data_IF_314297051405
#
_entry.id   IF_314297051405
#
_cell.length_a   1.000
_cell.length_b   1.000
_cell.length_c   1.000
_cell.angle_alpha   90.00
_cell.angle_beta   90.00
_cell.angle_gamma   90.00
#
_symmetry.space_group_name_H-M   'P 1'
#
loop_
_entity.id
_entity.type
_entity.pdbx_description
1 polymer ?
#
# COMPACT_ATOMS: atom_id res chain seq x y z
N UNK A 1 54.29 -9.32 -0.24
CA UNK A 1 53.76 -8.37 0.56
C UNK A 1 51.86 -7.46 0.39
N UNK A 2 50.85 -7.70 1.05
CA UNK A 2 50.70 -7.58 2.36
C UNK A 2 49.27 -8.60 2.32
N UNK A 3 49.22 -9.53 2.95
CA UNK A 3 48.63 -9.58 4.38
C UNK A 3 47.08 -9.70 4.27
N UNK A 4 46.24 -10.55 4.24
CA UNK A 4 44.76 -11.03 5.10
C UNK A 4 44.06 -9.99 5.92
N UNK A 5 42.56 -10.37 5.55
CA UNK A 5 41.97 -9.81 6.87
C UNK A 5 40.69 -10.80 7.39
N UNK A 6 41.00 -11.86 7.95
CA UNK A 6 39.41 -12.58 8.17
C UNK A 6 39.13 -12.20 9.79
N UNK A 7 37.60 -12.02 9.56
CA UNK A 7 36.73 -11.41 10.87
C UNK A 7 35.74 -12.35 10.44
N UNK A 8 35.71 -14.02 11.04
CA UNK A 8 34.86 -14.71 11.16
C UNK A 8 34.17 -14.60 12.85
N UNK A 9 33.34 -14.31 12.83
CA UNK A 9 32.84 -13.96 14.31
C UNK A 9 31.26 -14.94 14.42
N UNK A 10 31.08 -15.57 14.82
CA UNK A 10 30.51 -16.80 15.14
C UNK A 10 30.07 -16.59 16.32
N UNK A 11 29.16 -16.00 17.04
CA UNK A 11 28.73 -16.52 18.68
C UNK A 11 27.82 -16.48 18.93
N UNK A 12 26.95 -17.37 19.84
CA UNK A 12 26.51 -18.70 19.71
C UNK A 12 25.31 -17.95 20.77
N UNK A 13 24.09 -18.75 20.29
CA UNK A 13 22.79 -18.55 21.17
C UNK A 13 23.08 -18.85 22.63
N UNK A 14 22.53 -18.66 23.56
CA UNK A 14 21.96 -18.62 24.64
C UNK A 14 20.42 -18.50 25.48
N UNK A 15 20.08 -19.69 25.73
CA UNK A 15 18.75 -20.56 25.90
C UNK A 15 18.81 -20.25 27.66
N UNK A 16 17.68 -19.67 27.81
CA UNK A 16 17.27 -19.16 29.52
C UNK A 16 15.62 -19.37 29.48
N UNK A 17 15.58 -20.47 29.71
CA UNK A 17 14.08 -21.00 30.45
C UNK A 17 14.28 -20.99 31.76
N UNK A 18 13.41 -19.84 32.09
CA UNK A 18 12.66 -20.02 34.06
C UNK A 18 11.30 -19.90 33.68
N UNK A 19 10.91 -21.06 33.74
CA UNK A 19 9.27 -21.08 34.10
C UNK A 19 9.47 -21.00 35.79
N UNK A 20 8.22 -20.53 37.05
CA UNK A 20 7.78 -21.05 37.88
C UNK A 20 6.30 -20.42 37.89
N UNK A 21 5.23 -21.06 38.13
CA UNK A 21 4.21 -20.40 38.42
C UNK A 21 3.94 -19.90 39.85
N UNK A 22 3.26 -18.99 40.07
CA UNK A 22 2.86 -18.47 41.63
C UNK A 22 1.16 -18.78 41.12
N UNK A 23 0.24 -19.66 41.76
CA UNK A 23 -1.16 -19.19 42.10
C UNK A 23 -1.69 -18.95 42.82
N UNK A 24 -2.44 -17.94 42.50
CA UNK A 24 -3.46 -17.68 43.28
C UNK A 24 -4.50 -16.79 42.65
N UNK A 25 -5.38 -17.94 41.94
CA UNK A 25 -6.91 -17.71 42.07
C UNK A 25 -7.70 -17.82 43.16
N UNK A 26 -8.00 -16.29 43.80
CA UNK A 26 -8.68 -16.11 44.76
C UNK A 26 -10.23 -15.29 44.58
N UNK A 27 -11.29 -15.98 44.59
CA UNK A 27 -12.79 -15.56 44.22
C UNK A 27 -12.62 -14.19 44.75
N UNK A 28 -13.75 -13.22 43.30
CA UNK A 28 -14.65 -12.31 43.49
C UNK A 28 -15.73 -12.63 42.53
N UNK A 29 -16.52 -13.56 42.53
CA UNK A 29 -17.21 -13.90 41.42
C UNK A 29 -18.73 -12.65 42.21
N UNK A 30 -19.25 -12.23 41.32
CA UNK A 30 -20.43 -11.39 41.35
C UNK A 30 -20.73 -9.70 42.48
N UNK A 31 -19.82 -8.96 41.17
CA UNK A 31 -20.39 -7.59 40.88
C UNK A 31 -20.26 -7.09 40.18
N UNK A 32 -20.05 -7.42 39.08
CA UNK A 32 -19.62 -7.04 37.59
C UNK A 32 -20.35 -7.18 36.29
N UNK A 33 -21.64 -7.59 36.59
CA UNK A 33 -22.84 -7.95 35.41
C UNK A 33 -23.19 -6.90 35.36
N UNK A 34 -23.97 -5.50 35.67
CA UNK A 34 -24.04 -4.60 35.73
C UNK A 34 -23.32 -3.32 34.91
N UNK A 35 -21.87 -3.58 34.90
CA UNK A 35 -21.10 -3.00 34.41
C UNK A 35 -20.51 -3.16 32.92
N UNK A 36 -20.66 -4.71 32.33
CA UNK A 36 -20.40 -4.88 31.06
C UNK A 36 -21.66 -4.67 30.55
N UNK A 37 -22.64 -4.54 30.53
CA UNK A 37 -23.81 -4.31 29.76
C UNK A 37 -23.86 -3.00 29.28
N UNK A 38 -23.35 -1.89 29.97
CA UNK A 38 -23.17 0.09 29.84
C UNK A 38 -21.93 0.17 29.04
N UNK A 39 -21.06 -0.69 29.46
CA UNK A 39 -19.41 -0.76 28.24
C UNK A 39 -19.96 -0.90 27.01
N UNK A 40 -20.71 -1.96 26.10
CA UNK A 40 -21.14 -2.91 25.27
C UNK A 40 -22.09 -1.66 24.58
N UNK A 41 -23.01 -0.82 25.50
CA UNK A 41 -23.88 -0.17 24.68
C UNK A 41 -22.44 1.54 24.27
N UNK A 42 -21.99 1.86 24.77
CA UNK A 42 -20.98 2.79 24.59
C UNK A 42 -20.25 2.56 23.84
N UNK A 43 -19.98 1.07 23.49
CA UNK A 43 -18.85 0.97 22.66
C UNK A 43 -19.97 0.78 20.77
N UNK A 44 -20.67 0.83 20.81
CA UNK A 44 -22.23 0.52 19.75
C UNK A 44 -22.08 1.96 19.11
N UNK A 45 -22.12 3.04 19.85
CA UNK A 45 -22.11 4.69 19.70
C UNK A 45 -20.81 5.07 19.02
N UNK A 46 -19.79 4.49 19.11
CA UNK A 46 -18.65 4.75 18.29
C UNK A 46 -17.75 4.65 16.80
N UNK A 47 -18.92 3.77 16.60
CA UNK A 47 -18.67 3.15 15.38
C UNK A 47 -19.80 4.18 14.19
N UNK A 48 -19.84 5.60 14.47
CA UNK A 48 -19.90 7.01 13.69
C UNK A 48 -18.31 7.11 13.21
N UNK A 49 -17.38 6.35 12.32
CA UNK A 49 -16.74 6.25 12.24
C UNK A 49 -16.50 7.73 11.39
N UNK A 50 -16.17 8.75 11.70
CA UNK A 50 -15.77 10.10 10.54
C UNK A 50 -15.68 9.33 8.99
N UNK A 51 -16.31 9.71 8.19
CA UNK A 51 -15.90 9.46 6.59
C UNK A 51 -14.88 10.23 5.62
N UNK A 52 -14.30 10.42 6.79
CA UNK A 52 -13.03 11.46 6.57
C UNK A 52 -11.92 10.30 5.38
N UNK A 53 -12.12 10.70 3.96
CA UNK A 53 -11.49 10.28 3.12
C UNK A 53 -10.28 10.19 3.66
N UNK A 54 -9.37 9.02 3.90
CA UNK A 54 -8.12 9.11 4.30
C UNK A 54 -7.24 8.73 3.06
N UNK A 55 -6.37 9.76 2.94
CA UNK A 55 -5.23 9.23 2.09
C UNK A 55 -3.99 8.43 2.58
N UNK A 56 -3.86 7.41 1.71
CA UNK A 56 -2.57 6.80 1.38
C UNK A 56 -1.59 7.33 2.05
N UNK A 57 -0.93 6.86 3.31
CA UNK A 57 0.07 7.01 4.13
C UNK A 57 1.50 6.15 3.51
N UNK A 58 3.11 7.06 4.07
CA UNK A 58 3.82 7.07 3.09
C UNK A 58 4.20 5.13 3.70
N UNK A 59 4.05 4.67 4.55
CA UNK A 59 3.94 2.83 4.79
C UNK A 59 2.83 2.46 3.82
N UNK A 60 1.69 2.91 3.69
CA UNK A 60 1.18 2.14 2.47
C UNK A 60 1.78 2.46 1.22
N UNK A 61 2.37 3.36 0.77
CA UNK A 61 3.17 3.49 -0.22
C UNK A 61 4.17 2.92 -0.70
N UNK A 62 4.81 1.94 0.43
CA UNK A 62 5.79 1.03 0.65
C UNK A 62 5.24 -0.36 -0.37
N UNK A 63 3.97 -0.27 -0.14
CA UNK A 63 2.68 -1.36 -0.37
C UNK A 63 3.04 -1.63 -1.89
N UNK A 64 2.59 0.08 -2.40
CA UNK A 64 2.47 0.33 -3.77
C UNK A 64 3.86 -0.01 -4.70
N UNK A 65 5.00 0.28 -3.72
CA UNK A 65 6.30 0.23 -4.23
C UNK A 65 6.38 -1.60 -4.35
N UNK A 66 5.96 -1.89 -2.91
CA UNK A 66 6.60 -3.58 -3.47
C UNK A 66 5.55 -4.32 -4.44
N UNK A 67 4.36 -3.72 -4.90
CA UNK A 67 3.81 -4.79 -6.09
C UNK A 67 4.40 -3.85 -7.22
N UNK A 68 4.99 -2.94 -7.01
CA UNK A 68 5.59 -2.27 -8.30
C UNK A 68 6.76 -2.71 -8.88
N UNK A 69 7.52 -3.44 -8.04
CA UNK A 69 8.85 -4.19 -8.05
C UNK A 69 8.50 -5.71 -8.31
N UNK A 70 7.29 -6.50 -7.87
CA UNK A 70 7.00 -7.60 -8.22
C UNK A 70 6.76 -8.21 -9.54
N UNK A 71 8.09 -8.73 -9.63
CA UNK A 71 8.50 -10.01 -11.19
C UNK A 71 7.27 -10.24 -11.79
N UNK A 72 6.00 -10.64 -11.23
CA UNK A 72 5.09 -11.13 -11.98
C UNK A 72 3.65 -10.13 -12.67
N UNK A 73 4.25 -8.67 -11.88
CA UNK A 73 3.55 -7.53 -12.54
C UNK A 73 3.86 -7.50 -13.84
N UNK A 74 5.11 -7.50 -14.00
CA UNK A 74 6.10 -7.14 -15.69
C UNK A 74 5.55 -8.03 -16.25
N UNK A 75 5.25 -9.29 -16.22
CA UNK A 75 4.65 -10.48 -17.31
C UNK A 75 3.57 -9.78 -17.90
N UNK A 76 2.85 -9.16 -16.82
CA UNK A 76 1.42 -8.90 -17.29
C UNK A 76 1.40 -7.40 -18.32
N UNK A 77 2.88 -6.62 -17.91
CA UNK A 77 3.06 -4.99 -18.74
C UNK A 77 3.08 -4.53 -19.43
N UNK A 78 2.58 -5.98 -20.79
CA UNK A 78 2.66 -5.70 -22.32
C UNK A 78 1.08 -4.67 -22.34
N UNK A 79 0.73 -4.08 -21.47
CA UNK A 79 -0.28 -3.30 -20.98
C UNK A 79 0.05 -1.79 -21.10
N UNK A 80 -0.61 -1.23 -21.81
CA UNK A 80 0.16 0.66 -21.55
C UNK A 80 0.38 1.26 -20.05
N UNK A 81 1.06 2.20 -19.96
CA UNK A 81 0.88 2.93 -18.62
C UNK A 81 0.48 3.06 -17.79
N UNK A 82 -1.09 3.16 -17.87
CA UNK A 82 -2.39 3.31 -17.18
C UNK A 82 -2.39 2.04 -16.70
N UNK A 83 -2.70 1.39 -17.49
CA UNK A 83 -3.03 -0.26 -16.89
C UNK A 83 -2.06 -0.89 -16.11
N UNK A 84 -0.45 -0.89 -16.30
CA UNK A 84 0.62 -1.21 -15.17
C UNK A 84 0.06 -0.55 -13.79
N UNK A 85 -0.25 0.91 -13.84
CA UNK A 85 -0.73 1.63 -13.11
C UNK A 85 -1.52 1.10 -12.30
N UNK A 86 -2.46 0.89 -12.48
CA UNK A 86 -3.84 0.13 -12.39
C UNK A 86 -3.63 -1.63 -11.39
N UNK A 87 -3.06 -2.17 -12.80
CA UNK A 87 -3.21 -3.18 -11.85
C UNK A 87 -1.91 -3.44 -10.84
N UNK A 88 -0.62 -2.45 -10.05
CA UNK A 88 -0.11 -2.33 -9.50
C UNK A 88 -0.79 -1.99 -8.21
N UNK A 89 -2.00 -0.39 -8.01
CA UNK A 89 -2.64 -0.34 -7.29
C UNK A 89 -3.54 -1.65 -6.58
N UNK A 90 -4.21 -1.91 -7.58
CA UNK A 90 -4.76 -3.38 -7.53
C UNK A 90 -4.36 -4.50 -6.40
N UNK A 91 -3.18 -4.86 -6.71
CA UNK A 91 -2.09 -6.11 -6.17
C UNK A 91 -1.71 -5.45 -4.89
N UNK A 92 -1.60 -4.26 -5.03
CA UNK A 92 -1.43 -3.64 -3.11
C UNK A 92 -2.46 -3.13 -2.44
N UNK A 93 -3.61 -3.59 -3.09
CA UNK A 93 -4.90 -3.54 -2.14
C UNK A 93 -5.04 -2.08 -1.91
N UNK A 94 -5.13 -1.07 -3.03
CA UNK A 94 -5.34 -0.02 -3.44
C UNK A 94 -6.03 0.22 -4.45
N UNK A 95 -7.23 -0.93 -5.16
CA UNK A 95 -8.44 -0.48 -6.45
C UNK A 95 -8.93 0.88 -6.53
N UNK A 96 -8.73 1.01 -8.07
CA UNK A 96 -9.58 2.43 -8.41
C UNK A 96 -9.86 1.89 -9.41
N UNK A 97 -11.19 2.60 -10.31
CA UNK A 97 -11.81 2.65 -11.52
C UNK A 97 -10.72 2.84 -12.48
N UNK A 98 -10.82 1.85 -13.51
CA UNK A 98 -9.61 2.15 -14.34
C UNK A 98 -9.39 3.62 -15.26
N UNK A 99 -8.90 4.39 -15.33
CA UNK A 99 -8.80 5.57 -15.91
C UNK A 99 -7.48 5.85 -16.82
N UNK A 100 -7.54 6.50 -17.73
CA UNK A 100 -6.05 6.51 -18.62
C UNK A 100 -5.57 7.00 -18.16
N UNK A 101 -4.39 7.56 -18.63
CA UNK A 101 -3.44 8.48 -18.27
C UNK A 101 -3.53 9.93 -18.05
N UNK A 102 -4.66 10.22 -19.71
CA UNK A 102 -5.07 11.60 -19.58
C UNK A 102 -6.19 11.92 -18.51
N UNK A 103 -7.28 10.98 -18.09
CA UNK A 103 -7.66 11.18 -16.83
C UNK A 103 -7.12 11.26 -16.04
N UNK A 104 -6.28 10.29 -15.72
CA UNK A 104 -5.21 10.40 -14.19
C UNK A 104 -4.84 11.77 -14.41
N UNK A 105 -4.48 12.40 -15.64
CA UNK A 105 -3.76 13.76 -15.80
C UNK A 105 -4.96 14.94 -15.23
N UNK A 106 -6.27 14.85 -15.54
CA UNK A 106 -7.18 15.41 -15.18
C UNK A 106 -6.92 15.52 -13.87
N UNK A 107 -7.50 14.26 -12.97
CA UNK A 107 -7.54 14.30 -11.74
C UNK A 107 -8.87 13.35 -11.40
N UNK A 108 -8.97 12.06 -10.84
CA UNK A 108 -10.39 11.55 -10.24
C UNK A 108 -10.10 11.51 -9.16
N UNK A 109 -11.66 10.93 -8.90
CA UNK A 109 -12.17 11.05 -7.68
C UNK A 109 -11.44 10.21 -6.26
N UNK A 110 -10.65 8.83 -6.87
CA UNK A 110 -10.00 8.08 -5.86
C UNK A 110 -8.54 8.85 -5.86
N UNK A 111 -8.34 10.05 -6.23
CA UNK A 111 -6.75 10.48 -6.41
C UNK A 111 -6.69 12.19 -6.46
N UNK A 112 -6.26 12.50 -5.61
CA UNK A 112 -6.08 13.72 -4.76
C UNK A 112 -4.50 14.22 -5.11
N UNK A 113 -4.83 15.95 -5.53
CA UNK A 113 -3.46 16.30 -6.25
C UNK A 113 -2.56 17.03 -4.90
N UNK A 114 -1.52 16.21 -4.73
CA UNK A 114 -0.62 16.49 -3.42
C UNK A 114 0.70 17.70 -4.24
N UNK A 115 1.37 18.30 -3.55
CA UNK A 115 2.26 19.00 -3.82
C UNK A 115 3.82 18.59 -3.72
N UNK A 116 3.43 17.84 -2.40
CA UNK A 116 4.79 16.82 -1.59
C UNK A 116 4.61 15.62 -1.92
N UNK A 117 5.73 14.83 -2.64
CA UNK A 117 5.83 13.29 -3.08
C UNK A 117 5.85 12.66 -1.86
N UNK A 118 5.28 11.47 -1.91
CA UNK A 118 6.25 10.16 -1.14
C UNK A 118 6.04 8.90 -1.91
N UNK A 119 6.71 8.02 -1.59
CA UNK A 119 6.34 6.80 -2.16
C UNK A 119 4.87 6.16 -2.52
N UNK A 120 4.94 5.85 -3.74
CA UNK A 120 3.46 5.39 -3.66
C UNK A 120 2.79 6.27 -4.23
N UNK A 121 2.78 7.64 -4.70
CA UNK A 121 2.24 9.03 -5.31
C UNK A 121 2.02 8.39 -6.61
N UNK A 122 1.23 8.74 -7.48
CA UNK A 122 1.35 8.81 -8.88
C UNK A 122 2.33 10.08 -9.32
N UNK A 123 2.98 9.96 -10.64
CA UNK A 123 3.78 10.94 -11.27
C UNK A 123 2.80 10.98 -12.24
N UNK A 124 2.49 11.72 -13.43
CA UNK A 124 1.11 12.18 -14.43
C UNK A 124 1.84 13.33 -15.31
N UNK A 125 2.00 13.16 -16.66
CA UNK A 125 1.97 13.58 -17.95
C UNK A 125 0.69 13.45 -18.67
N UNK A 126 0.44 14.26 -19.73
CA UNK A 126 -0.13 14.25 -20.51
C UNK A 126 0.16 12.68 -21.47
N UNK A 127 -0.66 11.85 -21.50
CA UNK A 127 -0.36 10.59 -22.10
C UNK A 127 0.78 9.74 -21.56
N UNK A 128 1.43 10.16 -20.31
CA UNK A 128 1.92 9.02 -19.39
C UNK A 128 1.68 9.45 -18.18
N UNK A 129 1.73 7.96 -17.26
CA UNK A 129 1.63 7.96 -15.68
C UNK A 129 2.43 6.66 -15.16
N UNK A 130 2.94 7.57 -14.21
CA UNK A 130 3.86 6.11 -13.29
C UNK A 130 3.73 6.27 -11.64
N UNK A 131 4.74 5.44 -10.96
CA UNK A 131 4.34 5.88 -9.85
C UNK A 131 5.51 6.02 -8.96
N UNK A 132 5.69 6.89 -8.15
CA UNK A 132 7.12 7.19 -7.09
C UNK A 132 7.34 6.52 -6.43
N UNK A 133 8.84 6.34 -6.65
CA UNK A 133 9.25 5.66 -6.11
C UNK A 133 10.31 5.85 -5.05
N UNK A 134 11.46 6.64 -5.62
CA UNK A 134 11.94 7.57 -4.22
C UNK A 134 11.60 9.08 -4.78
N UNK A 135 11.26 9.63 -3.62
CA UNK A 135 10.73 11.57 -3.94
C UNK A 135 11.95 12.13 -3.41
N UNK A 136 13.09 11.56 -3.04
CA UNK A 136 14.33 12.42 -2.33
C UNK A 136 15.24 12.30 -3.78
N UNK A 137 15.16 11.40 -4.30
CA UNK A 137 15.68 11.02 -5.89
C UNK A 137 14.85 11.17 -7.14
N UNK A 138 13.73 11.86 -7.02
CA UNK A 138 12.71 12.34 -8.20
C UNK A 138 12.83 11.13 -9.13
N UNK A 139 13.01 9.56 -8.90
CA UNK A 139 12.88 8.47 -9.74
C UNK A 139 11.17 7.91 -9.53
N UNK A 140 10.70 7.17 -10.49
CA UNK A 140 9.73 6.84 -10.48
C UNK A 140 9.57 5.78 -11.54
N UNK A 141 8.98 4.86 -11.24
CA UNK A 141 8.72 3.29 -12.21
C UNK A 141 7.30 3.64 -12.77
N UNK A 142 7.40 2.93 -14.33
CA UNK A 142 6.55 2.86 -15.65
C UNK A 142 6.46 1.65 -16.42
N UNK A 143 5.42 1.83 -17.28
CA UNK A 143 5.41 0.97 -18.81
C UNK A 143 6.42 1.96 -19.87
N UNK A 144 7.45 1.62 -19.93
CA UNK A 144 8.21 2.91 -21.20
C UNK A 144 8.25 2.31 -22.32
N UNK A 145 8.83 2.59 -23.54
CA UNK A 145 8.86 1.83 -24.92
C UNK A 145 9.62 0.64 -24.79
N UNK A 146 10.93 0.72 -23.88
CA UNK A 146 11.72 -0.53 -23.37
C UNK A 146 10.77 -1.58 -22.41
N UNK A 147 9.91 -1.22 -22.00
CA UNK A 147 9.42 -2.19 -20.99
C UNK A 147 9.15 -1.17 -19.83
N UNK A 148 8.77 -1.66 -18.87
CA UNK A 148 8.46 -1.31 -17.30
C UNK A 148 9.95 -1.33 -16.32
N UNK A 149 10.47 0.30 -16.30
CA UNK A 149 11.45 0.33 -15.48
C UNK A 149 11.40 1.79 -14.32
N UNK A 150 12.70 2.29 -13.98
CA UNK A 150 12.49 3.39 -13.25
C UNK A 150 13.10 4.01 -14.24
N UNK A 151 13.03 5.53 -14.07
CA UNK A 151 13.37 6.56 -14.68
C UNK A 151 12.92 7.70 -13.56
N UNK A 152 13.96 9.02 -14.07
CA UNK A 152 13.77 10.58 -13.03
C UNK A 152 12.84 10.90 -13.98
N UNK A 153 12.40 11.47 -13.10
CA UNK A 153 10.86 12.18 -13.69
C UNK A 153 11.74 14.24 -13.96
N UNK A 154 12.80 13.86 -13.67
CA UNK A 154 13.64 15.67 -13.82
C UNK A 154 14.28 14.76 -15.50
N UNK A 155 14.55 13.96 -16.09
CA UNK A 155 14.82 14.11 -16.68
C UNK A 155 14.52 14.64 -18.01
N UNK A 156 15.51 15.27 -18.74
CA UNK A 156 14.81 16.24 -20.49
C UNK A 156 13.66 15.60 -20.98
N UNK A 157 13.52 14.56 -21.63
CA UNK A 157 12.26 13.31 -22.09
C UNK A 157 10.88 13.94 -21.24
N UNK A 158 10.94 13.56 -19.74
CA UNK A 158 9.92 14.00 -19.66
C UNK A 158 9.44 15.58 -19.26
N UNK A 159 10.22 16.10 -18.96
CA UNK A 159 10.35 17.86 -18.67
C UNK A 159 9.73 18.48 -20.44
N UNK A 160 10.09 17.71 -21.17
CA UNK A 160 9.66 17.98 -22.37
C UNK A 160 8.25 17.76 -23.05
N UNK A 161 7.83 16.67 -22.18
CA UNK A 161 6.12 16.33 -22.20
C UNK A 161 5.36 17.30 -21.54
N UNK A 162 5.96 18.34 -20.42
CA UNK A 162 5.14 19.09 -20.05
C UNK A 162 5.12 19.29 -18.29
N UNK A 163 4.13 20.10 -18.07
CA UNK A 163 3.73 20.01 -16.59
C UNK A 163 3.65 18.58 -15.73
N UNK A 164 4.74 18.30 -14.67
CA UNK A 164 4.46 17.12 -14.31
C UNK A 164 3.11 17.81 -13.19
N UNK A 165 2.11 16.38 -12.48
CA UNK A 165 1.43 16.45 -11.52
C UNK A 165 1.71 15.44 -10.82
N UNK A 166 1.27 15.32 -9.55
CA UNK A 166 1.67 14.50 -8.37
C UNK A 166 -0.14 14.36 -7.54
N UNK A 167 -0.38 12.75 -7.67
CA UNK A 167 -1.39 12.52 -7.11
C UNK A 167 -1.28 11.36 -5.86
N UNK A 168 -1.86 11.60 -5.11
CA UNK A 168 -1.53 10.45 -3.81
C UNK A 168 -3.66 10.03 -3.95
N UNK A 169 -3.00 8.33 -3.63
CA UNK A 169 -4.45 7.66 -3.33
C UNK A 169 -5.39 8.35 -2.14
N UNK A 170 -6.77 8.48 -2.39
CA UNK A 170 -7.69 8.63 -1.41
C UNK A 170 -8.66 7.35 -1.05
N UNK A 171 -8.58 6.86 0.41
CA UNK A 171 -9.00 5.70 0.84
C UNK A 171 -10.76 6.42 1.48
N UNK A 172 -11.65 6.20 0.19
CA UNK A 172 -12.95 6.59 0.18
C UNK A 172 -13.66 5.00 0.87
N UNK A 173 -15.19 5.40 1.66
CA UNK A 173 -16.06 3.89 1.57
C UNK A 173 -16.32 2.95 0.51
N UNK A 174 -16.29 3.93 -0.33
CA UNK A 174 -16.87 2.99 -2.26
C UNK A 174 -15.25 2.09 -2.46
N UNK A 175 -13.77 2.89 -2.54
CA UNK A 175 -13.09 1.94 -2.55
C UNK A 175 -12.93 0.97 -1.66
N UNK A 176 -13.23 0.74 -0.42
CA UNK A 176 -12.93 0.23 0.23
C UNK A 176 -14.17 -0.94 0.58
N UNK A 177 -15.25 -0.73 -0.17
CA UNK A 177 -16.25 -1.29 -0.67
C UNK A 177 -16.44 -2.56 -1.66
N UNK A 178 -15.60 -1.75 -2.56
CA UNK A 178 -15.13 -2.60 -3.71
C UNK A 178 -14.01 -3.64 -3.19
N UNK A 179 -12.78 -3.49 -2.62
CA UNK A 179 -12.38 -4.10 -2.51
C UNK A 179 -12.50 -5.67 -1.55
N UNK A 180 -13.31 -4.92 -0.31
CA UNK A 180 -14.27 -6.02 0.65
C UNK A 180 -15.35 -6.76 -0.09
N UNK A 181 -15.85 -6.40 -1.19
CA UNK A 181 -16.64 -7.16 -2.23
C UNK A 181 -15.74 -8.21 -2.99
N UNK A 182 -15.00 -8.08 -3.62
CA UNK A 182 -13.70 -8.86 -4.29
C UNK A 182 -13.29 -10.04 -3.32
N UNK A 183 -12.74 -9.67 -2.11
CA UNK A 183 -12.46 -10.19 -1.38
C UNK A 183 -13.02 -11.68 -0.60
N UNK A 184 -14.45 -11.04 -0.66
CA UNK A 184 -15.62 -12.15 0.15
C UNK A 184 -15.53 -13.18 -1.57
N UNK A 185 -15.98 -12.03 -2.73
CA UNK A 185 -15.85 -13.49 -3.95
C UNK A 185 -15.00 -14.36 -3.85
N UNK A 186 -13.97 -14.07 -3.63
CA UNK A 186 -12.76 -15.12 -3.58
C UNK A 186 -12.70 -16.57 -2.42
N UNK A 187 -13.04 -15.79 -1.60
CA UNK A 187 -13.18 -17.14 -0.55
C UNK A 187 -14.09 -18.02 -0.59
N UNK A 188 -15.32 -17.52 -1.25
CA UNK A 188 -16.33 -18.34 -1.66
C UNK A 188 -16.57 -19.12 -2.73
N UNK A 189 -15.04 -18.78 -3.40
CA UNK A 189 -14.83 -19.83 -4.49
C UNK A 189 -13.61 -21.19 -3.94
N UNK A 190 -13.31 -20.82 -3.25
CA UNK A 190 -12.30 -21.71 -2.64
C UNK A 190 -13.03 -23.02 -1.81
N UNK A 191 -14.02 -22.96 -1.22
CA UNK A 191 -14.84 -23.63 -0.40
C UNK A 191 -16.07 -24.89 -0.84
N UNK A 192 -15.80 -24.67 -2.64
CA UNK A 192 -16.89 -25.50 -3.40
C UNK A 192 -16.17 -27.10 -4.14
N UNK A 193 -15.19 -27.22 -3.39
CA UNK A 193 -14.60 -28.72 -3.67
C UNK A 193 -14.69 -29.72 -3.02
N UNK A 194 -15.64 -30.13 -2.68
CA UNK A 194 -15.93 -31.49 -2.34
C UNK A 194 -16.54 -32.53 -2.85
#
# INVERSE_FOLDING_TARGET
>A
MRLHSKYVVAVMILCGLATSPSSAQRETQSKNLGAISRRAEQNAGSQQASFTSQRLTADEGLAVIAAALDSHIHVRAKRDCSHLVHAIYDRAGFPYSYASSSDLYAGTPEFERVAHTQPGDLVVWRGHVGIVVNPAQHVFFSAMRSGPGIDSYDAPYWKHLGKVRFYRYVKGSLAQNASNARDRGRFLLTHQAK
#
